data_IF_573302357910
#
_entry.id   IF_573302357910
#
_cell.length_a   1.000
_cell.length_b   1.000
_cell.length_c   1.000
_cell.angle_alpha   90.00
_cell.angle_beta   90.00
_cell.angle_gamma   90.00
#
_symmetry.space_group_name_H-M   'P 1'
#
loop_
_entity.id
_entity.type
_entity.pdbx_description
1 polymer ?
#
# COMPACT_ATOMS: atom_id res chain seq x y z
N UNK A 1 11.30 -20.95 -6.12
CA UNK A 1 11.51 -19.62 -6.15
C UNK A 1 10.88 -18.75 -5.57
N UNK A 2 9.82 -18.54 -6.10
CA UNK A 2 8.79 -17.29 -6.17
C UNK A 2 8.16 -17.04 -4.75
N UNK A 3 7.76 -17.93 -4.12
CA UNK A 3 7.31 -18.97 -2.70
C UNK A 3 8.60 -18.10 -1.67
N UNK A 4 9.60 -18.86 -1.82
CA UNK A 4 10.91 -18.26 -1.24
C UNK A 4 11.69 -16.97 -0.92
N UNK A 5 11.59 -16.21 -2.27
CA UNK A 5 11.14 -14.74 -2.24
C UNK A 5 10.68 -14.01 -1.55
N UNK A 6 9.63 -14.08 -1.53
CA UNK A 6 8.40 -13.75 -1.11
C UNK A 6 8.43 -13.62 0.75
N UNK A 7 8.84 -15.36 1.43
CA UNK A 7 9.04 -14.83 2.48
C UNK A 7 10.20 -14.48 3.44
N UNK A 8 11.14 -14.51 2.80
CA UNK A 8 12.23 -13.71 2.37
C UNK A 8 12.05 -12.02 2.61
N UNK A 9 11.42 -11.75 1.92
CA UNK A 9 11.07 -10.16 1.76
C UNK A 9 10.07 -9.47 3.19
N UNK A 10 9.26 -10.75 3.69
CA UNK A 10 8.43 -10.52 4.48
C UNK A 10 9.26 -11.13 6.02
N UNK A 11 10.12 -11.47 6.42
CA UNK A 11 11.28 -11.74 7.20
C UNK A 11 11.81 -10.63 7.47
N UNK A 12 12.69 -10.06 6.08
CA UNK A 12 13.72 -8.52 6.02
C UNK A 12 13.00 -7.62 6.36
N UNK A 13 11.61 -7.65 6.58
CA UNK A 13 10.60 -6.51 7.38
C UNK A 13 10.08 -6.62 8.41
N UNK A 14 10.04 -7.87 9.04
CA UNK A 14 10.30 -8.03 10.47
C UNK A 14 11.27 -8.20 10.72
N UNK A 15 12.29 -8.34 10.55
CA UNK A 15 14.33 -7.97 11.19
C UNK A 15 13.70 -6.45 11.04
N UNK A 16 13.91 -5.76 10.27
CA UNK A 16 14.03 -4.50 9.98
C UNK A 16 12.93 -3.48 11.48
N UNK A 17 11.50 -4.22 11.50
CA UNK A 17 10.93 -3.36 12.57
C UNK A 17 11.49 -4.31 13.86
N UNK A 18 12.10 -5.19 14.29
CA UNK A 18 12.63 -5.53 15.23
C UNK A 18 13.79 -5.05 15.61
N UNK A 19 14.83 -4.68 14.47
CA UNK A 19 15.71 -3.87 14.54
C UNK A 19 15.41 -2.54 15.44
N UNK A 20 14.32 -1.27 14.25
CA UNK A 20 14.00 -0.34 14.47
C UNK A 20 13.68 -0.37 16.05
N UNK A 21 12.49 -0.87 16.70
CA UNK A 21 11.78 -1.35 17.84
C UNK A 21 12.83 -1.37 19.23
N UNK A 22 13.70 -2.43 18.72
CA UNK A 22 15.07 -2.90 19.50
C UNK A 22 15.82 -2.13 19.79
N UNK A 23 16.28 -0.82 18.87
CA UNK A 23 16.97 0.54 19.24
C UNK A 23 16.74 1.27 19.97
N UNK A 24 15.18 1.87 19.61
CA UNK A 24 14.30 2.73 20.07
C UNK A 24 13.55 2.25 21.75
N UNK A 25 13.60 1.20 21.73
CA UNK A 25 12.77 0.52 22.96
C UNK A 25 13.69 -0.02 23.53
N UNK A 26 14.81 -0.46 23.41
CA UNK A 26 15.16 -1.23 24.95
C UNK A 26 16.50 -0.36 25.36
N UNK A 27 16.72 1.10 24.84
CA UNK A 27 17.45 1.91 26.18
C UNK A 27 16.55 2.08 27.31
N UNK A 28 15.26 1.70 27.40
CA UNK A 28 14.31 2.39 28.77
C UNK A 28 14.83 1.16 30.12
N UNK A 29 15.44 0.21 29.74
CA UNK A 29 15.73 -0.64 31.03
C UNK A 29 17.53 0.13 32.02
N UNK A 30 17.31 0.57 32.90
CA UNK A 30 18.87 1.21 33.30
C UNK A 30 19.63 -0.12 34.02
N UNK A 31 19.07 -1.20 33.83
CA UNK A 31 19.70 -2.25 34.29
C UNK A 31 20.88 -2.75 32.79
N UNK A 32 21.96 -2.52 33.36
CA UNK A 32 23.39 -3.25 32.35
C UNK A 32 23.00 -3.50 31.26
N UNK A 33 23.51 -3.03 29.99
CA UNK A 33 23.04 -3.35 28.82
C UNK A 33 23.88 -4.72 28.82
N UNK A 34 23.89 -5.42 28.07
CA UNK A 34 24.25 -7.16 27.57
C UNK A 34 25.21 -6.79 26.80
N UNK A 35 26.76 -6.81 27.11
CA UNK A 35 27.61 -6.84 26.93
C UNK A 35 28.17 -7.10 25.61
N UNK A 36 27.46 -8.14 24.90
CA UNK A 36 27.27 -8.26 23.83
C UNK A 36 26.85 -7.05 22.45
N UNK A 37 25.94 -6.47 23.36
CA UNK A 37 25.21 -5.06 22.40
C UNK A 37 25.92 -4.39 22.40
N UNK A 38 26.67 -3.94 23.91
CA UNK A 38 27.76 -2.91 24.11
C UNK A 38 28.86 -3.16 22.80
N UNK A 39 29.46 -4.16 22.84
CA UNK A 39 30.36 -4.51 21.69
C UNK A 39 29.72 -3.99 20.35
N UNK A 40 29.12 -4.45 19.79
CA UNK A 40 28.32 -3.95 18.54
C UNK A 40 28.18 -2.88 18.12
N UNK A 41 27.32 -1.97 19.18
CA UNK A 41 27.62 -0.39 19.30
C UNK A 41 28.87 0.01 19.12
N UNK A 42 30.20 -0.11 20.31
CA UNK A 42 30.82 0.19 20.00
C UNK A 42 31.66 0.24 18.85
N UNK A 43 31.68 -1.68 18.01
CA UNK A 43 31.89 -1.56 16.97
C UNK A 43 31.69 -0.21 15.58
N UNK A 44 30.37 0.02 15.76
CA UNK A 44 29.59 0.13 14.51
C UNK A 44 29.81 2.38 14.89
N UNK A 45 30.02 2.11 16.02
CA UNK A 45 29.57 4.04 16.22
C UNK A 45 30.52 4.98 16.69
N UNK A 46 31.54 3.65 17.39
CA UNK A 46 32.94 4.49 18.05
C UNK A 46 34.12 4.35 17.48
N UNK A 47 35.03 4.94 17.60
CA UNK A 47 36.54 4.20 17.19
C UNK A 47 36.79 3.52 18.05
N UNK A 48 38.40 2.51 17.09
CA UNK A 48 38.86 1.56 18.26
C UNK A 48 39.43 1.94 19.35
N UNK A 49 39.04 1.49 20.44
CA UNK A 49 39.20 2.14 21.92
C UNK A 49 38.75 2.89 22.70
N UNK A 50 37.65 3.14 22.02
CA UNK A 50 36.30 4.12 22.70
C UNK A 50 35.39 3.08 22.97
N UNK A 51 34.48 3.76 24.34
CA UNK A 51 33.11 3.20 24.64
C UNK A 51 32.23 3.77 24.43
N UNK A 52 30.84 3.34 23.93
CA UNK A 52 29.59 3.50 23.67
C UNK A 52 29.07 3.74 25.17
N UNK A 53 28.83 5.30 25.43
CA UNK A 53 28.25 5.34 26.62
C UNK A 53 27.10 6.53 26.24
N UNK A 54 25.69 5.71 26.97
CA UNK A 54 24.62 6.40 26.95
C UNK A 54 24.25 7.23 27.80
N UNK A 55 23.68 8.72 28.04
CA UNK A 55 23.21 9.40 29.38
C UNK A 55 22.19 9.77 28.53
N UNK A 56 21.23 9.50 30.07
CA UNK A 56 19.38 10.05 30.10
C UNK A 56 19.87 11.29 30.54
N UNK A 57 19.68 12.49 30.10
CA UNK A 57 19.73 13.91 30.47
C UNK A 57 17.95 14.07 30.89
N UNK A 58 17.81 14.58 31.89
CA UNK A 58 16.55 15.33 31.97
C UNK A 58 16.50 16.98 31.15
N UNK A 59 15.33 16.61 30.30
CA UNK A 59 15.55 18.29 30.08
C UNK A 59 14.87 19.40 30.98
N UNK A 60 16.13 20.45 31.07
CA UNK A 60 15.73 21.23 32.18
C UNK A 60 14.63 22.66 31.02
N UNK A 61 13.58 22.50 30.75
CA UNK A 61 13.17 23.60 30.71
C UNK A 61 13.51 25.54 30.84
N UNK A 62 13.44 26.40 30.08
CA UNK A 62 13.84 27.24 30.41
C UNK A 62 13.07 28.18 31.99
N UNK A 63 11.77 27.52 32.37
CA UNK A 63 11.40 27.60 33.36
C UNK A 63 11.80 27.07 34.75
N UNK A 64 13.05 26.14 34.65
CA UNK A 64 13.29 25.70 35.76
C UNK A 64 12.70 24.29 36.02
N UNK A 65 12.14 24.31 35.13
CA UNK A 65 10.59 22.74 35.43
C UNK A 65 11.05 21.59 35.36
N UNK A 66 12.00 20.30 35.73
CA UNK A 66 12.50 19.31 35.26
C UNK A 66 11.11 19.06 34.30
N UNK A 67 11.47 18.40 33.08
CA UNK A 67 10.37 18.28 32.22
C UNK A 67 10.31 16.39 32.53
N UNK A 68 8.75 15.89 32.07
CA UNK A 68 8.78 14.27 31.83
C UNK A 68 9.89 13.95 30.57
N UNK A 69 10.12 14.98 29.78
CA UNK A 69 10.87 14.52 28.53
C UNK A 69 12.44 14.53 28.88
N UNK A 70 12.97 12.90 28.55
CA UNK A 70 14.45 12.87 28.60
C UNK A 70 14.99 13.24 27.79
N UNK A 71 15.83 13.79 27.24
CA UNK A 71 16.89 13.80 26.62
C UNK A 71 17.98 12.49 26.32
N UNK A 72 18.04 11.56 25.23
CA UNK A 72 19.13 10.57 24.92
C UNK A 72 20.23 11.49 24.44
N UNK A 73 21.38 11.41 25.19
CA UNK A 73 22.58 12.16 24.48
C UNK A 73 23.33 10.81 24.30
N UNK A 74 24.19 10.48 23.18
CA UNK A 74 24.93 9.30 22.76
C UNK A 74 26.25 9.55 22.92
N UNK A 75 27.49 9.29 23.77
CA UNK A 75 28.45 9.60 23.34
C UNK A 75 29.96 8.33 23.77
N UNK A 76 30.59 8.58 22.69
CA UNK A 76 31.81 8.04 23.10
C UNK A 76 32.98 8.65 23.67
N UNK A 77 33.47 7.38 24.92
CA UNK A 77 34.06 7.97 25.62
C UNK A 77 35.31 7.24 25.60
N UNK A 78 36.61 7.93 25.61
CA UNK A 78 37.91 7.06 25.47
C UNK A 78 38.80 6.61 26.73
N UNK A 79 40.08 6.33 26.62
CA UNK A 79 40.65 6.00 28.06
C UNK A 79 40.61 6.63 29.10
N UNK A 80 40.85 8.01 28.11
CA UNK A 80 41.02 9.28 29.33
C UNK A 80 40.11 9.65 30.09
N UNK A 81 38.79 9.24 29.60
CA UNK A 81 37.21 9.98 30.25
C UNK A 81 36.74 11.12 29.08
N UNK A 82 37.74 11.24 28.02
CA UNK A 82 37.16 12.19 27.19
C UNK A 82 35.65 11.79 26.27
N UNK A 83 34.81 12.55 26.06
CA UNK A 83 33.26 11.98 25.75
C UNK A 83 33.21 12.92 24.16
N UNK A 84 33.05 11.77 23.51
CA UNK A 84 32.76 12.79 21.79
C UNK A 84 31.06 12.57 21.47
N UNK A 85 30.54 13.82 21.22
CA UNK A 85 29.27 13.28 20.74
C UNK A 85 28.62 12.26 19.30
N UNK A 86 28.37 11.44 19.02
CA UNK A 86 27.64 10.91 18.45
C UNK A 86 26.46 10.47 18.06
N UNK A 87 25.62 11.20 18.72
CA UNK A 87 23.68 11.67 18.74
C UNK A 87 23.95 11.62 17.29
N UNK A 88 23.90 12.25 16.33
CA UNK A 88 23.27 12.82 15.32
C UNK A 88 24.06 11.69 14.07
N UNK A 89 24.81 11.21 14.13
CA UNK A 89 25.77 10.56 13.29
C UNK A 89 25.14 8.79 13.43
N UNK A 90 24.58 8.24 14.67
CA UNK A 90 23.80 6.90 15.36
C UNK A 90 22.84 7.40 14.64
N UNK A 91 21.49 7.96 14.98
CA UNK A 91 20.73 8.48 14.26
C UNK A 91 20.72 8.01 12.81
N UNK A 92 21.45 8.65 12.08
CA UNK A 92 21.99 8.77 10.65
C UNK A 92 21.96 7.68 10.02
N UNK A 93 23.13 6.86 11.25
CA UNK A 93 23.28 5.31 10.37
C UNK A 93 22.22 4.31 10.64
N UNK A 94 21.17 4.27 11.98
CA UNK A 94 19.96 3.75 11.84
C UNK A 94 19.15 3.55 10.83
N UNK A 95 18.29 5.11 10.72
CA UNK A 95 17.84 5.38 9.32
C UNK A 95 18.05 4.45 8.64
N UNK A 96 19.32 5.29 7.59
CA UNK A 96 19.90 4.29 6.87
C UNK A 96 19.64 2.68 6.68
N UNK A 97 20.30 2.07 7.64
CA UNK A 97 20.19 0.80 7.90
C UNK A 97 18.80 0.42 7.45
N UNK A 98 18.20 0.90 8.72
CA UNK A 98 16.57 0.65 8.53
C UNK A 98 15.66 0.97 6.79
N UNK A 99 15.98 2.22 6.28
CA UNK A 99 15.20 2.44 4.59
C UNK A 99 16.18 1.47 3.75
N UNK A 100 17.35 0.79 3.95
CA UNK A 100 17.52 0.01 3.42
C UNK A 100 17.04 -1.38 3.38
N UNK A 101 16.87 -1.85 4.71
CA UNK A 101 16.23 -2.95 4.92
C UNK A 101 15.06 -2.80 4.37
N UNK A 102 14.08 -1.90 4.95
CA UNK A 102 12.83 -1.93 4.39
C UNK A 102 12.14 -1.91 3.18
N UNK A 103 13.16 -1.25 2.25
CA UNK A 103 12.97 -0.52 0.89
C UNK A 103 13.26 -1.90 -0.07
N UNK A 104 14.24 -2.73 0.42
CA UNK A 104 14.77 -3.83 -0.29
C UNK A 104 14.00 -4.90 0.04
N UNK A 105 13.39 -5.31 1.68
CA UNK A 105 12.03 -6.31 1.81
C UNK A 105 10.98 -6.37 0.87
N UNK A 106 10.49 -4.74 1.00
CA UNK A 106 9.34 -4.45 -0.32
C UNK A 106 9.75 -4.18 -1.61
N UNK A 107 10.73 -3.96 -2.21
CA UNK A 107 10.57 -4.14 -3.29
C UNK A 107 10.70 -5.92 -3.98
N UNK A 108 11.41 -6.49 -3.11
CA UNK A 108 11.51 -8.11 -3.16
C UNK A 108 9.77 -8.64 -2.94
N UNK A 109 9.23 -8.35 -2.04
CA UNK A 109 7.70 -8.62 -1.72
C UNK A 109 6.98 -8.19 -3.06
N UNK A 110 7.00 -6.65 -3.86
CA UNK A 110 6.46 -6.48 -4.54
C UNK A 110 7.01 -7.24 -6.00
N UNK A 111 8.35 -7.68 -6.53
CA UNK A 111 8.92 -8.36 -7.40
C UNK A 111 8.01 -9.69 -7.19
N UNK A 112 8.36 -10.40 -6.17
CA UNK A 112 7.80 -12.01 -5.79
C UNK A 112 6.16 -11.44 -6.32
N UNK A 113 5.72 -10.81 -5.80
CA UNK A 113 4.11 -10.75 -5.84
C UNK A 113 3.89 -10.81 -7.42
N UNK A 114 4.17 -9.70 -8.47
CA UNK A 114 3.84 -9.68 -9.80
C UNK A 114 4.42 -10.85 -10.33
N UNK A 115 5.55 -11.97 -10.49
CA UNK A 115 5.61 -13.08 -10.75
C UNK A 115 4.51 -14.48 -9.95
N UNK A 116 4.41 -14.09 -9.14
CA UNK A 116 2.83 -14.45 -9.03
C UNK A 116 1.43 -14.70 -9.59
N UNK A 117 1.30 -13.39 -8.98
CA UNK A 117 0.23 -12.55 -10.13
C UNK A 117 0.02 -12.81 -11.77
N UNK A 118 1.16 -13.10 -12.21
CA UNK A 118 1.58 -13.30 -13.75
C UNK A 118 0.99 -14.63 -14.35
N UNK A 119 1.48 -15.98 -13.01
CA UNK A 119 1.04 -17.09 -13.47
C UNK A 119 -0.11 -17.44 -12.96
N UNK A 120 -0.59 -17.07 -12.41
CA UNK A 120 -2.22 -17.41 -11.65
C UNK A 120 -3.55 -16.14 -12.94
N UNK A 121 -2.95 -15.13 -13.40
CA UNK A 121 -3.66 -14.25 -14.72
C UNK A 121 -3.94 -15.54 -15.69
N UNK A 122 -2.74 -16.01 -16.09
CA UNK A 122 -2.79 -17.02 -17.00
C UNK A 122 -3.27 -18.50 -16.75
N UNK A 123 -3.23 -18.89 -15.45
CA UNK A 123 -4.41 -19.71 -14.80
C UNK A 123 -5.72 -19.67 -15.10
N UNK A 124 -6.09 -18.43 -14.55
CA UNK A 124 -7.35 -17.59 -14.18
C UNK A 124 -8.11 -17.49 -15.85
N UNK A 125 -7.28 -16.54 -16.77
CA UNK A 125 -7.78 -16.59 -18.37
C UNK A 125 -7.69 -18.10 -19.18
N UNK A 126 -6.93 -18.57 -18.91
CA UNK A 126 -6.81 -20.35 -19.46
C UNK A 126 -8.13 -21.15 -18.84
N UNK A 127 -8.19 -20.94 -17.76
CA UNK A 127 -9.06 -21.91 -16.71
C UNK A 127 -10.58 -21.66 -17.13
N UNK A 128 -11.23 -20.26 -17.23
CA UNK A 128 -12.33 -19.79 -18.26
C UNK A 128 -12.51 -19.61 -19.45
N UNK A 129 -11.47 -19.89 -19.84
CA UNK A 129 -11.61 -20.44 -21.88
C UNK A 129 -11.52 -21.71 -21.88
N UNK A 130 -10.57 -22.26 -20.48
CA UNK A 130 -10.64 -23.56 -20.85
C UNK A 130 -11.63 -24.66 -20.27
N UNK A 131 -12.77 -23.97 -19.72
CA UNK A 131 -13.57 -24.61 -18.82
C UNK A 131 -14.90 -24.70 -19.78
N UNK A 132 -14.54 -24.14 -20.92
CA UNK A 132 -15.82 -24.04 -22.43
C UNK A 132 -17.23 -23.74 -22.21
N UNK A 133 -17.25 -23.56 -20.60
CA UNK A 133 -19.30 -22.78 -20.36
C UNK A 133 -19.76 -21.63 -21.07
N UNK A 134 -20.71 -22.06 -21.52
CA UNK A 134 -21.16 -21.21 -22.21
C UNK A 134 -21.00 -20.14 -21.54
N UNK A 135 -21.52 -18.67 -22.15
CA UNK A 135 -21.08 -17.50 -21.12
C UNK A 135 -22.74 -17.05 -21.77
N UNK A 136 -23.84 -17.59 -20.63
CA UNK A 136 -25.30 -17.00 -21.17
C UNK A 136 -25.36 -15.49 -21.04
N UNK A 137 -25.21 -14.23 -21.87
CA UNK A 137 -25.84 -13.47 -21.82
C UNK A 137 -27.10 -12.91 -21.92
N UNK A 138 -27.90 -12.40 -20.85
CA UNK A 138 -29.12 -11.95 -20.42
C UNK A 138 -29.54 -10.80 -20.98
N UNK A 139 -30.08 -10.50 -22.55
CA UNK A 139 -30.48 -9.20 -22.91
C UNK A 139 -31.53 -8.81 -22.48
N UNK A 140 -32.36 -8.23 -21.36
CA UNK A 140 -33.64 -7.25 -21.34
C UNK A 140 -34.25 -6.49 -22.77
N UNK A 141 -34.67 -6.76 -23.65
CA UNK A 141 -35.48 -6.22 -24.64
C UNK A 141 -36.42 -6.27 -24.08
N UNK A 142 -37.33 -5.26 -24.90
CA UNK A 142 -38.83 -4.90 -24.35
C UNK A 142 -39.66 -6.46 -24.78
N UNK A 143 -39.20 -7.08 -26.09
CA UNK A 143 -39.99 -8.31 -26.96
C UNK A 143 -39.63 -9.61 -26.09
N UNK A 144 -39.07 -9.97 -25.10
CA UNK A 144 -38.71 -10.79 -24.30
C UNK A 144 -36.82 -11.38 -23.94
N UNK A 145 -36.54 -11.63 -22.96
CA UNK A 145 -35.42 -12.71 -22.90
C UNK A 145 -34.90 -13.37 -23.98
N UNK A 146 -33.94 -12.69 -24.72
CA UNK A 146 -33.51 -13.20 -25.75
C UNK A 146 -31.66 -13.96 -25.30
N UNK A 147 -31.69 -15.14 -24.99
CA UNK A 147 -30.89 -16.00 -24.87
C UNK A 147 -29.54 -16.24 -25.70
N UNK A 148 -28.70 -15.79 -25.89
CA UNK A 148 -27.26 -15.52 -26.76
C UNK A 148 -26.62 -16.15 -26.12
N UNK A 149 -26.53 -17.65 -26.28
CA UNK A 149 -25.54 -18.88 -25.57
C UNK A 149 -24.24 -18.74 -27.21
N UNK A 150 -22.97 -18.22 -26.61
CA UNK A 150 -21.95 -18.00 -27.80
C UNK A 150 -21.09 -18.52 -26.70
N UNK A 151 -20.50 -20.01 -27.17
CA UNK A 151 -19.90 -20.84 -27.13
C UNK A 151 -18.35 -19.78 -27.70
N UNK A 152 -17.34 -19.51 -26.54
CA UNK A 152 -16.28 -19.07 -26.12
C UNK A 152 -15.66 -19.12 -27.70
N UNK A 153 -15.20 -18.43 -28.42
CA UNK A 153 -14.33 -18.96 -29.74
C UNK A 153 -13.34 -18.43 -29.65
N UNK A 154 -12.63 -20.01 -29.91
CA UNK A 154 -11.02 -20.57 -29.15
C UNK A 154 -9.95 -19.14 -29.88
N UNK A 155 -9.59 -18.08 -28.94
CA UNK A 155 -9.04 -16.92 -28.96
C UNK A 155 -7.80 -17.13 -29.91
N UNK A 156 -7.48 -18.22 -30.76
CA UNK A 156 -6.25 -18.22 -31.46
C UNK A 156 -6.26 -18.11 -33.08
N UNK A 157 -7.71 -17.82 -33.36
CA UNK A 157 -7.94 -17.52 -35.05
C UNK A 157 -8.16 -16.08 -34.99
N UNK A 158 -8.55 -15.07 -34.19
CA UNK A 158 -8.50 -13.53 -33.93
C UNK A 158 -9.51 -13.37 -34.92
N UNK A 159 -10.70 -13.93 -36.07
CA UNK A 159 -11.46 -13.22 -36.33
C UNK A 159 -13.13 -13.02 -35.19
N UNK A 160 -13.16 -12.05 -34.67
CA UNK A 160 -14.35 -11.69 -33.87
C UNK A 160 -15.49 -11.43 -35.25
N UNK A 161 -16.40 -11.89 -35.42
CA UNK A 161 -17.66 -11.38 -36.66
C UNK A 161 -18.04 -9.48 -36.17
N UNK A 162 -17.80 -8.82 -37.38
CA UNK A 162 -17.70 -7.58 -37.06
C UNK A 162 -18.83 -6.78 -36.10
N UNK A 163 -19.99 -8.14 -36.47
CA UNK A 163 -20.96 -7.68 -35.44
C UNK A 163 -21.21 -7.48 -33.86
N UNK A 164 -20.47 -8.50 -33.54
CA UNK A 164 -19.80 -8.99 -32.01
C UNK A 164 -19.36 -7.98 -31.62
N UNK A 165 -17.93 -7.31 -32.54
CA UNK A 165 -16.96 -6.52 -32.13
C UNK A 165 -17.87 -4.97 -31.69
N UNK A 166 -19.19 -4.82 -31.89
CA UNK A 166 -19.82 -3.43 -32.01
C UNK A 166 -20.71 -3.47 -30.43
N UNK A 167 -20.76 -4.72 -30.35
CA UNK A 167 -21.82 -4.99 -28.84
C UNK A 167 -20.61 -4.76 -28.15
N UNK A 168 -19.59 -5.36 -28.08
CA UNK A 168 -18.19 -5.53 -27.21
C UNK A 168 -18.23 -3.82 -27.08
N UNK A 169 -18.08 -3.15 -27.73
CA UNK A 169 -17.93 -1.18 -27.85
C UNK A 169 -18.92 -1.05 -26.78
N UNK A 170 -20.14 -1.18 -27.23
CA UNK A 170 -21.03 -0.88 -26.31
C UNK A 170 -21.39 -1.34 -25.04
N UNK A 171 -20.84 -2.84 -24.83
CA UNK A 171 -20.79 -3.20 -23.29
C UNK A 171 -20.09 -2.31 -22.46
N UNK A 172 -18.45 -2.28 -23.10
CA UNK A 172 -17.30 -1.88 -22.67
C UNK A 172 -17.61 -0.53 -22.34
N UNK A 173 -18.05 0.69 -22.67
CA UNK A 173 -18.88 2.17 -22.94
C UNK A 173 -19.38 1.92 -21.86
N UNK A 174 -20.23 1.15 -21.84
CA UNK A 174 -20.91 1.16 -20.31
C UNK A 174 -20.12 0.61 -19.03
N UNK A 175 -19.44 -0.30 -19.36
CA UNK A 175 -18.55 -0.74 -17.69
C UNK A 175 -17.75 -0.06 -17.91
N UNK A 176 -17.14 0.81 -18.65
CA UNK A 176 -15.95 1.69 -18.35
C UNK A 176 -16.64 3.27 -17.11
N UNK A 177 -17.92 3.09 -16.78
CA UNK A 177 -18.62 4.04 -15.75
C UNK A 177 -18.44 3.26 -14.43
N UNK A 178 -17.89 2.25 -14.20
CA UNK A 178 -18.85 1.35 -12.86
C UNK A 178 -17.80 0.84 -11.96
N UNK A 179 -15.90 1.13 -12.56
CA UNK A 179 -15.05 0.15 -11.38
C UNK A 179 -15.30 0.95 -10.67
N UNK A 180 -15.26 0.64 -8.96
CA UNK A 180 -15.48 0.56 -7.81
C UNK A 180 -14.75 0.91 -7.22
N UNK A 181 -13.69 1.63 -7.13
CA UNK A 181 -12.34 1.84 -6.53
C UNK A 181 -11.33 2.80 -6.68
N UNK A 182 -11.61 3.58 -4.83
CA UNK A 182 -10.51 4.78 -4.78
C UNK A 182 -10.80 6.29 -5.15
N UNK A 183 -11.85 6.79 -4.41
CA UNK A 183 -11.86 7.83 -4.23
C UNK A 183 -13.13 7.93 -3.49
N UNK A 184 -13.39 8.32 -2.37
CA UNK A 184 -14.41 8.44 -1.91
C UNK A 184 -14.84 10.20 -1.47
N UNK A 185 -14.08 10.83 -2.67
CA UNK A 185 -14.44 12.48 -2.65
C UNK A 185 -14.93 13.16 -3.92
N UNK A 186 -14.27 11.94 -4.78
CA UNK A 186 -14.75 12.28 -6.46
C UNK A 186 -15.62 12.31 -7.36
N UNK A 187 -16.35 11.85 -6.41
CA UNK A 187 -18.01 10.85 -6.90
C UNK A 187 -19.16 11.85 -6.87
N UNK A 188 -18.82 13.68 -6.57
CA UNK A 188 -20.33 14.16 -6.67
C UNK A 188 -20.07 14.26 -8.47
N UNK A 189 -19.05 15.13 -9.07
CA UNK A 189 -19.17 14.88 -10.42
C UNK A 189 -18.96 14.08 -11.49
N UNK A 190 -19.18 12.68 -11.01
CA UNK A 190 -19.97 11.74 -11.66
C UNK A 190 -20.94 11.19 -11.85
N UNK A 191 -21.47 11.36 -10.49
CA UNK A 191 -23.22 11.37 -10.48
C UNK A 191 -24.34 12.09 -11.19
N UNK A 192 -23.48 13.87 -10.65
CA UNK A 192 -24.56 14.87 -11.51
C UNK A 192 -24.24 14.59 -13.25
N UNK A 193 -23.07 14.11 -13.15
CA UNK A 193 -22.99 13.68 -15.23
C UNK A 193 -23.97 12.62 -15.72
N UNK A 194 -23.75 11.82 -15.25
CA UNK A 194 -24.20 10.20 -15.03
C UNK A 194 -25.79 10.65 -14.83
N UNK A 195 -26.63 11.49 -13.99
CA UNK A 195 -27.92 11.71 -14.10
C UNK A 195 -28.67 13.12 -14.98
N UNK A 196 -27.16 13.86 -15.81
CA UNK A 196 -27.47 14.80 -16.83
C UNK A 196 -27.53 13.92 -18.30
N UNK A 197 -26.27 12.91 -18.14
CA UNK A 197 -26.95 11.90 -19.54
C UNK A 197 -28.13 11.17 -19.01
N UNK A 198 -28.79 10.80 -18.29
CA UNK A 198 -29.69 9.95 -17.88
C UNK A 198 -31.17 10.81 -18.58
N UNK A 199 -31.05 12.53 -17.99
CA UNK A 199 -32.02 13.52 -18.56
C UNK A 199 -32.17 13.91 -19.92
N UNK A 200 -31.00 13.75 -20.60
CA UNK A 200 -30.54 13.69 -22.16
C UNK A 200 -30.75 12.64 -22.70
N UNK A 201 -30.94 11.21 -22.40
CA UNK A 201 -31.55 10.10 -23.02
C UNK A 201 -33.09 10.03 -22.64
N UNK A 202 -33.59 11.02 -22.03
CA UNK A 202 -35.35 11.00 -21.61
C UNK A 202 -35.59 9.97 -20.93
N UNK A 203 -34.83 9.12 -19.87
CA UNK A 203 -35.09 8.36 -19.25
C UNK A 203 -35.97 9.18 -17.65
N UNK A 204 -35.30 9.98 -17.59
CA UNK A 204 -35.92 10.63 -16.45
C UNK A 204 -36.11 12.47 -17.01
N UNK A 205 -37.18 12.63 -16.30
CA UNK A 205 -38.10 14.19 -16.76
C UNK A 205 -37.30 15.39 -15.51
N UNK A 206 -37.44 16.27 -16.32
CA UNK A 206 -37.12 17.84 -16.10
C UNK A 206 -37.14 17.71 -14.37
N UNK A 207 -38.36 17.12 -14.07
CA UNK A 207 -38.26 17.27 -12.24
C UNK A 207 -37.99 16.40 -11.49
N UNK A 208 -37.99 15.34 -12.04
CA UNK A 208 -37.03 14.48 -11.72
C UNK A 208 -35.94 14.40 -11.67
N UNK A 209 -35.24 14.91 -11.99
CA UNK A 209 -33.83 15.08 -12.42
C UNK A 209 -33.16 16.49 -11.31
N UNK A 210 -34.37 17.66 -11.06
CA UNK A 210 -33.84 18.55 -10.02
C UNK A 210 -34.23 18.18 -8.75
N UNK A 211 -35.29 17.18 -8.44
CA UNK A 211 -35.61 16.60 -7.56
C UNK A 211 -34.02 15.67 -6.59
N UNK A 212 -33.80 14.63 -7.50
CA UNK A 212 -32.65 13.93 -7.63
C UNK A 212 -31.09 15.06 -6.93
N UNK A 213 -30.97 15.63 -8.11
CA UNK A 213 -29.67 16.73 -7.92
C UNK A 213 -29.74 17.51 -6.68
N UNK A 214 -30.96 17.63 -6.16
CA UNK A 214 -30.91 18.69 -4.49
C UNK A 214 -30.85 17.70 -3.42
N UNK A 215 -31.09 16.43 -3.58
CA UNK A 215 -31.26 15.03 -2.90
C UNK A 215 -29.93 14.82 -2.62
N UNK A 216 -29.12 14.63 -3.55
CA UNK A 216 -27.18 14.54 -3.69
C UNK A 216 -26.44 15.51 -3.25
N UNK A 217 -26.73 16.89 -3.49
CA UNK A 217 -26.29 18.33 -2.84
C UNK A 217 -26.50 18.41 -0.64
N UNK A 218 -27.43 17.95 -0.60
CA UNK A 218 -27.88 17.39 0.71
C UNK A 218 -27.48 16.36 1.54
N UNK A 219 -27.52 15.75 0.87
CA UNK A 219 -26.15 14.27 1.17
C UNK A 219 -25.37 14.56 1.81
N UNK A 220 -24.18 16.13 1.56
CA UNK A 220 -23.67 16.41 1.53
C UNK A 220 -22.84 17.30 2.45
N UNK A 221 -23.92 18.46 2.92
CA UNK A 221 -24.27 18.97 4.19
C UNK A 221 -24.07 18.46 5.40
N UNK A 222 -24.56 16.98 5.47
CA UNK A 222 -24.66 16.28 6.93
C UNK A 222 -23.07 15.55 6.80
#
# INVERSE_FOLDING_TARGET
>A
MSKLALIVGILLMIVAFVALFGFFFYPMDDNSPDPRIANVMDSVFCNPGETYVRQLGGLVTGSGTVSMARELTLYCEDNEGQRREVTGRSIAISVVAFVVAFVGGLLLTIAASFRLTARWSRRLISGAMAAGGPVRVYTNTPDGPVEYSTTVVDGKDGQIPPEAADMIRQVMQGFQGTTPGLSRNDDLSSKLRQLEAARHDGLISQTEYDRVRQQILDSMDD
#
